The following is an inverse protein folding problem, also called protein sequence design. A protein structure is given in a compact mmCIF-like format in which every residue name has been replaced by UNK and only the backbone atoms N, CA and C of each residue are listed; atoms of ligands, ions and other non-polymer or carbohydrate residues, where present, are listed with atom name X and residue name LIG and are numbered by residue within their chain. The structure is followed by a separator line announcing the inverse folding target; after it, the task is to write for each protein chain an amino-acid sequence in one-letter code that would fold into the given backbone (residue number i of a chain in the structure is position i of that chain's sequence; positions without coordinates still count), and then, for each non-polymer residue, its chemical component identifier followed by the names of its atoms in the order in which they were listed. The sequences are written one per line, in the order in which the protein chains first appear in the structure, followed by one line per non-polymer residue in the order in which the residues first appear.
data_IF_032060551914
#
_entry.id   IF_032060551914
#
_cell.length_a   1.000
_cell.length_b   1.000
_cell.length_c   1.000
_cell.angle_alpha   90.00
_cell.angle_beta   90.00
_cell.angle_gamma   90.00
#
_symmetry.space_group_name_H-M   'P 1'
#
loop_
_entity.id
_entity.type
_entity.pdbx_description
1 polymer ?
#
# COMPACT_ATOMS: atom_id res chain seq x y z
N UNK A 1 -16.10 -3.21 18.78
CA UNK A 1 -14.94 -2.76 17.97
C UNK A 1 -15.29 -3.64 16.94
N UNK A 2 -14.95 -3.15 15.49
CA UNK A 2 -14.92 -4.08 14.36
C UNK A 2 -13.10 -3.94 14.26
N UNK A 3 -13.09 -5.45 14.16
CA UNK A 3 -11.00 -5.43 13.68
C UNK A 3 -11.08 -5.11 11.97
N UNK A 4 -10.00 -4.21 11.57
CA UNK A 4 -9.72 -4.19 9.80
C UNK A 4 -8.63 -5.52 9.75
N UNK A 5 -8.51 -5.73 8.64
CA UNK A 5 -7.43 -6.85 7.94
C UNK A 5 -6.56 -5.98 7.20
N UNK A 6 -5.16 -6.70 7.49
CA UNK A 6 -4.12 -6.00 6.34
C UNK A 6 -4.02 -7.00 5.15
N UNK A 7 -3.55 -6.14 3.95
CA UNK A 7 -2.92 -7.21 2.94
C UNK A 7 -1.57 -6.46 3.11
N UNK A 8 -0.39 -7.14 2.81
CA UNK A 8 0.62 -6.97 2.39
C UNK A 8 1.06 -7.78 1.32
N UNK A 9 1.51 -6.62 0.38
CA UNK A 9 1.71 -7.06 -1.06
C UNK A 9 2.96 -6.51 -1.17
N UNK A 10 4.17 -7.72 -1.52
CA UNK A 10 5.37 -7.10 -1.46
C UNK A 10 6.30 -7.85 -2.97
N UNK A 11 7.11 -7.29 -3.26
CA UNK A 11 7.74 -8.03 -4.59
C UNK A 11 8.30 -7.27 -4.99
N UNK A 12 9.36 -7.43 -6.18
CA UNK A 12 9.96 -6.50 -7.23
C UNK A 12 9.33 -5.16 -7.68
N UNK A 13 10.09 -4.34 -8.28
CA UNK A 13 9.46 -3.57 -9.00
C UNK A 13 9.01 -4.09 -10.29
N UNK A 14 7.89 -3.35 -10.58
CA UNK A 14 7.23 -4.02 -11.79
C UNK A 14 6.37 -5.29 -11.59
N UNK A 15 6.46 -6.64 -10.65
CA UNK A 15 5.90 -7.60 -10.16
C UNK A 15 4.41 -7.50 -10.34
N UNK A 16 3.71 -5.93 -10.37
CA UNK A 16 2.05 -5.95 -10.41
C UNK A 16 1.60 -6.00 -9.11
N UNK A 17 2.25 -5.26 -7.62
CA UNK A 17 1.53 -4.71 -6.44
C UNK A 17 0.66 -4.43 -6.57
N UNK A 18 0.81 -2.91 -7.04
CA UNK A 18 -0.37 -1.99 -6.97
C UNK A 18 -1.49 -2.18 -7.96
N UNK A 19 -1.22 -3.00 -9.49
CA UNK A 19 -2.04 -3.67 -10.11
C UNK A 19 -2.96 -4.62 -9.38
N UNK A 20 -2.67 -5.68 -8.82
CA UNK A 20 -3.08 -6.15 -7.76
C UNK A 20 -4.22 -5.51 -6.58
N UNK A 21 -3.67 -5.30 -5.98
CA UNK A 21 -4.40 -3.90 -4.77
C UNK A 21 -5.60 -3.09 -5.00
N UNK A 22 -5.46 -2.89 -6.36
CA UNK A 22 -6.74 -1.93 -7.12
C UNK A 22 -7.41 -3.21 -7.62
N UNK A 23 -6.72 -4.15 -7.70
CA UNK A 23 -8.27 -5.25 -8.39
C UNK A 23 -8.96 -6.09 -7.21
N UNK A 24 -8.42 -5.81 -5.51
CA UNK A 24 -8.36 -6.52 -3.93
C UNK A 24 -9.52 -5.04 -3.83
N UNK A 25 -9.76 -4.20 -4.05
CA UNK A 25 -10.01 -3.18 -3.77
C UNK A 25 -11.27 -2.55 -4.65
N UNK A 26 -11.60 -2.90 -5.55
CA UNK A 26 -13.02 -3.16 -6.51
C UNK A 26 -13.73 -3.98 -5.94
N UNK A 27 -13.36 -4.95 -6.00
CA UNK A 27 -14.16 -6.46 -5.56
C UNK A 27 -14.17 -6.52 -4.30
N UNK A 28 -13.52 -5.65 -3.09
CA UNK A 28 -14.35 -5.61 -1.46
C UNK A 28 -15.15 -4.07 -2.05
N UNK A 29 -14.91 -3.05 -2.46
CA UNK A 29 -15.63 -2.11 -2.36
C UNK A 29 -17.31 -2.52 -3.01
N UNK A 30 -17.01 -3.65 -4.40
CA UNK A 30 -18.39 -4.59 -4.87
C UNK A 30 -19.25 -5.00 -4.27
N UNK A 31 -18.34 -5.30 -2.75
CA UNK A 31 -19.04 -5.91 -1.49
C UNK A 31 -19.75 -4.90 -0.65
N UNK A 32 -19.80 -3.64 -1.07
CA UNK A 32 -19.86 -2.85 0.33
C UNK A 32 -18.99 -2.77 1.56
N UNK A 33 -17.37 -3.13 1.47
CA UNK A 33 -16.24 -2.96 2.44
C UNK A 33 -15.42 -2.04 2.03
N UNK A 34 -15.44 -1.49 3.51
CA UNK A 34 -14.62 -0.16 3.17
C UNK A 34 -13.30 -0.60 2.92
N UNK A 35 -12.31 0.04 2.00
CA UNK A 35 -11.09 0.07 1.72
C UNK A 35 -10.30 0.87 1.45
N UNK A 36 -9.12 0.96 1.90
CA UNK A 36 -8.07 1.88 1.67
C UNK A 36 -6.73 1.12 1.61
N UNK A 37 -5.86 1.82 0.15
CA UNK A 37 -4.52 1.16 -0.40
C UNK A 37 -3.51 2.37 0.40
N UNK A 38 -2.34 1.79 1.06
CA UNK A 38 -1.38 2.39 1.64
C UNK A 38 -0.20 1.93 0.35
N UNK A 39 -0.14 3.16 -0.86
CA UNK A 39 0.95 3.05 -1.10
C UNK A 39 2.28 3.07 -1.08
N UNK A 40 3.47 2.76 -1.02
CA UNK A 40 4.70 2.92 -0.54
C UNK A 40 5.23 4.26 -1.62
N UNK A 41 4.93 4.38 -2.87
CA UNK A 41 5.47 5.54 -3.03
C UNK A 41 4.63 6.90 -2.85
N UNK A 42 3.38 6.92 -2.60
CA UNK A 42 2.30 7.65 -2.18
C UNK A 42 2.42 7.95 -0.72
N UNK A 43 3.07 7.27 0.08
CA UNK A 43 3.15 7.38 1.56
C UNK A 43 4.57 8.30 1.43
N UNK A 44 5.53 8.20 0.71
CA UNK A 44 6.94 8.67 0.49
C UNK A 44 6.77 9.96 0.13
N UNK A 45 5.81 10.34 -0.86
CA UNK A 45 5.61 11.71 -0.96
C UNK A 45 5.23 12.49 -0.41
N UNK A 46 4.13 12.04 0.66
CA UNK A 46 3.47 12.77 1.58
C UNK A 46 3.99 12.69 3.11
N UNK A 47 4.84 11.76 3.33
CA UNK A 47 4.89 11.76 4.49
C UNK A 47 6.38 11.57 5.11
N UNK A 48 7.05 11.47 4.13
CA UNK A 48 8.98 10.76 3.95
C UNK A 48 9.35 11.34 3.00
N UNK A 49 9.23 13.23 2.59
CA UNK A 49 9.81 14.11 2.21
C UNK A 49 11.21 13.64 2.07
N UNK A 50 12.03 13.19 3.54
CA UNK A 50 13.27 13.66 4.18
C UNK A 50 14.05 12.27 4.35
N UNK A 51 13.25 10.76 3.87
CA UNK A 51 13.72 9.66 3.87
C UNK A 51 14.51 9.28 2.69
N UNK A 52 15.61 9.33 2.60
CA UNK A 52 16.47 9.07 1.03
C UNK A 52 16.37 7.52 0.77
N UNK A 53 17.11 7.17 0.07
CA UNK A 53 16.78 5.38 -0.26
C UNK A 53 18.01 4.82 0.19
N UNK A 54 19.30 5.15 1.58
CA UNK A 54 20.25 4.65 2.15
C UNK A 54 19.37 3.98 3.11
N UNK A 55 20.47 2.97 3.92
CA UNK A 55 19.84 1.78 4.88
C UNK A 55 19.75 3.04 6.01
N UNK A 56 20.98 3.82 6.19
CA UNK A 56 20.56 4.73 7.75
C UNK A 56 19.33 5.49 7.28
N UNK A 57 18.81 5.91 6.43
CA UNK A 57 17.74 6.86 6.14
C UNK A 57 16.21 5.84 6.23
N UNK A 58 16.46 4.70 5.68
CA UNK A 58 14.99 3.46 6.18
C UNK A 58 14.52 3.05 7.48
N UNK A 59 15.26 3.54 8.65
CA UNK A 59 15.87 3.16 9.81
C UNK A 59 14.67 3.95 10.57
#
# INVERSE_FOLDING_TARGET
MKRGLVFWFTGLSGAGKTTLAESVRERLRGRDIKTSILDGDDVRSRLHRHLGFTETEIK
#
